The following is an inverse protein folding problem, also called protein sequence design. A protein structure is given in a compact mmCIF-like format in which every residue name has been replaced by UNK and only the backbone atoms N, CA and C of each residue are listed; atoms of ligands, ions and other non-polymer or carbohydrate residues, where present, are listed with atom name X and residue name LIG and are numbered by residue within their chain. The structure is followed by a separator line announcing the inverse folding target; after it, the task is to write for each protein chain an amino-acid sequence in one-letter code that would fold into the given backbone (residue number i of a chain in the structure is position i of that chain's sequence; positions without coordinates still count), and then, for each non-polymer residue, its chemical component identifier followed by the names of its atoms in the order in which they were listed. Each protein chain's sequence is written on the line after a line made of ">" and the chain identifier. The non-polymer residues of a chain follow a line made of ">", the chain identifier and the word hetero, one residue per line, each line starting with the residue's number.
data_IF_998874728883
#
_entry.id   IF_998874728883
#
_cell.length_a   1.000
_cell.length_b   1.000
_cell.length_c   1.000
_cell.angle_alpha   90.00
_cell.angle_beta   90.00
_cell.angle_gamma   90.00
#
_symmetry.space_group_name_H-M   'P 1'
#
loop_
_entity.id
_entity.type
_entity.pdbx_description
1 polymer ?
#
# COMPACT_ATOMS: atom_id res chain seq x y z
N UNK A 1 49.58 24.57 25.60
CA UNK A 1 48.59 24.13 26.10
C UNK A 1 48.06 23.79 27.37
N UNK A 2 47.15 24.68 27.87
CA UNK A 2 46.61 23.77 29.36
C UNK A 2 45.90 22.75 29.27
N UNK A 3 45.89 22.06 30.07
CA UNK A 3 45.43 20.84 29.67
C UNK A 3 43.75 21.11 30.28
N UNK A 4 43.13 21.51 30.84
CA UNK A 4 41.87 22.23 31.15
C UNK A 4 41.17 22.74 29.76
N UNK A 5 42.38 23.86 29.14
CA UNK A 5 42.06 24.15 27.72
C UNK A 5 41.84 23.25 26.70
N UNK A 6 42.81 22.31 26.81
CA UNK A 6 42.49 21.37 25.79
C UNK A 6 41.24 20.02 26.08
N UNK A 7 40.73 20.28 27.17
CA UNK A 7 39.98 19.36 27.48
C UNK A 7 38.14 19.95 27.17
N UNK A 8 38.50 21.11 27.50
CA UNK A 8 37.02 22.34 27.40
C UNK A 8 37.12 22.87 25.55
N UNK A 9 38.13 22.14 24.70
CA UNK A 9 37.85 22.42 23.44
C UNK A 9 37.40 21.03 23.22
N UNK A 10 38.21 20.10 23.48
CA UNK A 10 37.47 18.61 22.92
C UNK A 10 36.03 18.68 23.67
N UNK A 11 35.24 19.04 24.86
CA UNK A 11 34.34 18.59 24.68
C UNK A 11 33.28 20.10 23.89
N UNK A 12 33.52 20.75 23.48
CA UNK A 12 33.03 21.76 23.15
C UNK A 12 32.48 21.50 21.38
N UNK A 13 33.71 20.40 20.83
CA UNK A 13 33.45 19.94 20.12
C UNK A 13 33.00 18.65 19.72
N UNK A 14 32.69 18.22 20.35
CA UNK A 14 31.99 17.61 20.83
C UNK A 14 30.17 17.53 20.64
N UNK A 15 30.18 18.30 21.76
CA UNK A 15 28.71 18.81 21.84
C UNK A 15 28.12 19.54 20.38
N UNK A 16 29.01 20.00 19.31
CA UNK A 16 28.62 20.28 18.16
C UNK A 16 28.64 19.76 17.17
N UNK A 17 29.68 18.21 17.40
CA UNK A 17 29.39 17.27 16.84
C UNK A 17 28.27 17.12 16.86
N UNK A 18 27.64 16.32 18.32
CA UNK A 18 26.64 15.42 18.73
C UNK A 18 25.66 16.66 17.75
N UNK A 19 25.54 17.94 18.14
CA UNK A 19 24.32 18.50 17.67
C UNK A 19 24.24 18.25 16.45
N UNK A 20 25.02 18.34 15.32
CA UNK A 20 24.39 17.94 13.97
C UNK A 20 24.43 16.87 13.86
N UNK A 21 24.79 15.73 14.42
CA UNK A 21 24.34 14.65 14.03
C UNK A 21 22.82 14.18 14.51
N UNK A 22 22.41 15.46 15.59
CA UNK A 22 21.01 14.98 15.80
C UNK A 22 20.24 16.17 14.80
N UNK A 23 20.57 17.34 14.42
CA UNK A 23 20.53 17.85 13.10
C UNK A 23 20.10 16.72 11.97
N UNK A 24 21.04 16.32 11.73
CA UNK A 24 20.93 15.95 10.27
C UNK A 24 19.87 14.80 10.27
N UNK A 25 20.01 13.80 11.66
CA UNK A 25 19.12 12.57 11.75
C UNK A 25 17.37 12.83 11.69
N UNK A 26 17.18 14.50 12.81
CA UNK A 26 15.69 14.77 12.41
C UNK A 26 15.44 15.35 10.98
N UNK A 27 16.54 15.91 10.17
CA UNK A 27 16.12 15.97 8.82
C UNK A 27 15.89 14.96 8.18
N UNK A 28 16.41 13.94 8.13
CA UNK A 28 16.35 12.82 7.14
C UNK A 28 15.12 12.09 7.59
N UNK A 29 14.73 11.91 9.01
CA UNK A 29 13.61 11.25 9.41
C UNK A 29 12.75 12.24 8.61
N UNK A 30 12.49 13.56 8.91
CA UNK A 30 11.13 14.05 7.99
C UNK A 30 11.31 13.67 6.90
N UNK A 31 12.64 13.89 5.76
CA UNK A 31 12.18 13.50 4.74
C UNK A 31 11.45 11.95 4.81
N UNK A 32 12.05 10.90 5.79
CA UNK A 32 11.68 9.71 4.98
C UNK A 32 10.60 9.51 5.65
N UNK A 33 9.76 10.32 6.55
CA UNK A 33 8.40 10.16 6.91
C UNK A 33 7.03 10.36 5.77
N UNK A 34 7.47 11.09 4.75
CA UNK A 34 6.49 11.84 3.56
C UNK A 34 6.94 10.66 2.88
N UNK A 35 7.83 9.83 2.51
CA UNK A 35 7.78 8.64 1.58
C UNK A 35 7.16 7.05 2.18
N UNK A 36 7.06 7.24 3.72
CA UNK A 36 6.37 5.86 4.55
C UNK A 36 5.09 6.64 4.50
N UNK A 37 4.23 8.00 5.12
CA UNK A 37 3.24 8.03 4.82
C UNK A 37 2.37 8.21 3.53
N UNK A 38 3.51 8.29 2.25
CA UNK A 38 2.69 7.75 0.41
C UNK A 38 2.43 6.59 0.78
N UNK A 39 3.65 5.63 1.81
CA UNK A 39 3.43 3.93 1.15
C UNK A 39 2.45 3.59 2.26
N UNK A 40 2.61 4.31 3.13
CA UNK A 40 1.21 3.47 4.32
C UNK A 40 0.32 4.50 4.19
N UNK A 41 -0.11 5.20 2.71
CA UNK A 41 -1.47 5.48 2.54
C UNK A 41 -2.49 4.61 2.44
N UNK A 42 -3.69 4.56 3.27
CA UNK A 42 -4.46 3.45 2.64
C UNK A 42 -5.22 2.93 1.34
N UNK A 43 -4.48 1.91 0.87
CA UNK A 43 -4.97 1.53 -0.32
C UNK A 43 -6.09 1.98 -1.19
N UNK A 44 -6.32 3.13 -1.49
CA UNK A 44 -7.69 3.51 -2.08
C UNK A 44 -8.97 3.05 -2.96
N UNK A 45 -9.52 2.33 -2.79
CA UNK A 45 -9.87 1.04 -3.64
C UNK A 45 -10.85 1.94 -5.16
N UNK A 46 -10.11 2.07 -6.53
CA UNK A 46 -10.05 2.73 -7.33
C UNK A 46 -8.85 3.07 -8.08
N UNK A 47 -7.91 3.55 -7.23
CA UNK A 47 -6.41 3.56 -7.94
C UNK A 47 -5.47 2.79 -9.13
N UNK A 48 -5.84 1.46 -8.21
CA UNK A 48 -5.56 0.46 -8.88
C UNK A 48 -6.40 0.32 -10.35
N UNK A 49 -5.80 0.48 -11.35
CA UNK A 49 -6.72 -0.28 -12.69
C UNK A 49 -6.99 -1.93 -13.03
N UNK A 50 -7.26 -2.05 -11.63
CA UNK A 50 -7.75 -3.16 -11.90
C UNK A 50 -8.93 -3.68 -13.62
N UNK A 51 -8.55 -3.62 -14.70
CA UNK A 51 -9.06 -4.00 -15.26
C UNK A 51 -10.21 -4.72 -14.96
N UNK A 52 -11.61 -4.39 -15.18
CA UNK A 52 -12.75 -5.10 -14.40
C UNK A 52 -13.04 -5.74 -15.85
N UNK A 53 -12.94 -6.28 -17.08
CA UNK A 53 -13.55 -7.21 -17.57
C UNK A 53 -12.95 -8.75 -17.60
N UNK A 54 -13.31 -9.27 -17.37
CA UNK A 54 -13.47 -10.33 -17.59
C UNK A 54 -12.86 -11.00 -18.83
N UNK A 55 -11.33 -11.87 -18.22
CA UNK A 55 -10.24 -12.61 -19.01
C UNK A 55 -10.91 -13.34 -19.99
N UNK A 56 -12.10 -13.43 -20.15
CA UNK A 56 -12.57 -13.97 -21.68
C UNK A 56 -14.40 -13.67 -21.32
N UNK A 57 -14.70 -12.59 -22.44
CA UNK A 57 -16.02 -12.07 -21.92
C UNK A 57 -16.60 -12.40 -22.80
N UNK A 58 -15.98 -13.57 -23.70
CA UNK A 58 -17.10 -14.42 -24.90
C UNK A 58 -17.86 -15.19 -23.60
N UNK A 59 -17.90 -15.87 -22.94
CA UNK A 59 -18.09 -16.87 -21.77
C UNK A 59 -19.53 -16.42 -21.56
N UNK A 60 -19.48 -15.30 -21.73
CA UNK A 60 -20.97 -14.17 -21.20
C UNK A 60 -21.57 -14.43 -22.87
N UNK A 61 -20.93 -14.56 -23.65
CA UNK A 61 -22.02 -14.56 -25.01
C UNK A 61 -22.94 -15.76 -25.11
N UNK A 62 -23.09 -16.46 -24.58
CA UNK A 62 -24.34 -18.12 -24.22
C UNK A 62 -24.01 -18.46 -22.84
N UNK A 63 -25.35 -18.71 -22.28
CA UNK A 63 -24.81 -19.64 -20.64
C UNK A 63 -24.47 -20.68 -21.05
N UNK A 64 -24.02 -21.56 -20.31
CA UNK A 64 -23.89 -22.89 -20.38
C UNK A 64 -24.76 -23.73 -19.80
N UNK A 65 -24.92 -25.16 -20.02
CA UNK A 65 -25.58 -26.24 -19.56
C UNK A 65 -26.33 -26.14 -18.31
N UNK A 66 -25.17 -25.40 -17.29
CA UNK A 66 -25.55 -25.61 -16.08
C UNK A 66 -26.91 -24.23 -15.71
N UNK A 67 -26.17 -23.30 -16.62
CA UNK A 67 -27.56 -22.04 -16.18
C UNK A 67 -28.82 -21.98 -16.93
N UNK A 68 -28.10 -23.02 -18.57
CA UNK A 68 -29.35 -23.20 -19.21
C UNK A 68 -30.30 -24.34 -18.24
N UNK A 69 -29.92 -25.10 -17.39
CA UNK A 69 -30.97 -26.05 -16.29
C UNK A 69 -31.26 -25.28 -15.21
N UNK A 70 -30.46 -24.59 -14.23
CA UNK A 70 -31.33 -23.55 -13.86
C UNK A 70 -32.47 -22.58 -14.13
N UNK A 71 -31.90 -22.35 -15.46
CA UNK A 71 -32.81 -21.45 -16.30
C UNK A 71 -34.21 -22.47 -16.27
N UNK A 72 -34.31 -23.45 -16.86
CA UNK A 72 -35.42 -24.69 -16.79
C UNK A 72 -36.43 -24.54 -15.75
N UNK A 73 -35.64 -24.92 -14.10
CA UNK A 73 -36.29 -24.98 -13.13
C UNK A 73 -36.56 -23.82 -13.01
N UNK A 74 -36.17 -22.50 -13.27
CA UNK A 74 -37.00 -21.46 -12.39
C UNK A 74 -38.49 -21.02 -13.94
N UNK A 75 -38.18 -21.50 -14.60
CA UNK A 75 -39.38 -21.70 -15.85
C UNK A 75 -40.74 -22.55 -15.49
N UNK A 76 -40.19 -23.16 -14.57
CA UNK A 76 -40.90 -24.51 -14.11
C UNK A 76 -41.24 -25.19 -15.06
N UNK A 77 -40.31 -25.76 -15.61
CA UNK A 77 -40.09 -26.73 -17.20
C UNK A 77 -40.14 -28.25 -16.34
N UNK A 78 -39.59 -28.67 -15.06
CA UNK A 78 -39.64 -29.47 -13.71
C UNK A 78 -40.86 -29.46 -13.25
N UNK A 79 -41.86 -28.72 -13.83
CA UNK A 79 -43.75 -28.50 -12.92
C UNK A 79 -44.45 -29.43 -13.87
N UNK A 80 -44.14 -29.33 -14.61
CA UNK A 80 -44.94 -29.63 -15.91
C UNK A 80 -45.29 -31.34 -16.93
N UNK A 81 -44.56 -32.00 -15.63
CA UNK A 81 -44.20 -33.39 -15.61
C UNK A 81 -45.21 -34.42 -14.68
N UNK A 82 -46.01 -33.57 -14.33
CA UNK A 82 -46.92 -34.28 -13.47
C UNK A 82 -49.10 -34.51 -14.10
#
# INVERSE_FOLDING_TARGET
>A
MSEHLMLNITYGLLLIALGAMVWYIVRRAKENRQEMIDEAAPKIAGDDEIGGEAKNPQQFDEPDDEALDEMGTLLGEDDEED
#
